data_IF_781011525805
#
_entry.id   IF_781011525805
#
_cell.length_a   1.000
_cell.length_b   1.000
_cell.length_c   1.000
_cell.angle_alpha   90.00
_cell.angle_beta   90.00
_cell.angle_gamma   90.00
#
_symmetry.space_group_name_H-M   'P 1'
#
loop_
_entity.id
_entity.type
_entity.pdbx_description
1 polymer ?
#
# COMPACT_ATOMS: atom_id res chain seq x y z
N UNK A 1 -7.00 -1.59 -60.79
CA UNK A 1 -6.91 -1.40 -60.46
C UNK A 1 -6.84 -1.27 -59.20
N UNK A 2 -7.10 -1.71 -58.70
CA UNK A 2 -6.80 -2.05 -57.60
C UNK A 2 -6.56 -1.26 -56.37
N UNK A 3 -6.41 -1.10 -55.56
CA UNK A 3 -6.03 -1.22 -54.64
C UNK A 3 -6.40 -1.71 -53.15
N UNK A 4 -5.76 -2.25 -52.86
CA UNK A 4 -5.43 -2.74 -52.43
C UNK A 4 -5.85 -2.41 -51.14
N UNK A 5 -5.89 -2.08 -50.40
CA UNK A 5 -5.80 -1.89 -49.66
C UNK A 5 -6.03 -2.31 -48.43
N UNK A 6 -5.59 -2.33 -47.70
CA UNK A 6 -5.16 -3.08 -47.06
C UNK A 6 -5.42 -2.60 -46.13
N UNK A 7 -5.62 -2.47 -45.34
CA UNK A 7 -5.79 -2.65 -44.33
C UNK A 7 -5.68 -2.91 -43.04
N UNK A 8 -5.23 -2.75 -42.71
CA UNK A 8 -4.65 -2.84 -41.67
C UNK A 8 -5.07 -3.06 -40.82
N UNK A 9 -4.79 -3.17 -40.36
CA UNK A 9 -5.01 -3.75 -39.61
C UNK A 9 -4.37 -3.58 -38.33
N UNK A 10 -4.10 -3.34 -38.03
CA UNK A 10 -3.96 -3.12 -37.16
C UNK A 10 -4.06 -3.39 -35.95
N UNK A 11 -4.10 -4.17 -35.83
CA UNK A 11 -4.50 -5.18 -34.68
C UNK A 11 -3.81 -4.44 -34.07
N UNK A 12 -3.96 -3.74 -33.31
CA UNK A 12 -2.77 -3.23 -32.02
C UNK A 12 -3.02 -4.24 -30.92
N UNK A 13 -2.63 -4.55 -30.27
CA UNK A 13 -2.87 -5.14 -29.41
C UNK A 13 -3.19 -4.28 -28.02
N UNK A 14 -4.36 -4.91 -27.98
CA UNK A 14 -4.59 -4.12 -27.06
C UNK A 14 -3.94 -4.66 -25.59
N UNK A 15 -3.11 -3.98 -25.24
CA UNK A 15 -2.85 -4.44 -23.35
C UNK A 15 -3.94 -3.89 -23.03
N UNK A 16 -3.95 -4.64 -22.14
CA UNK A 16 -5.18 -4.68 -21.42
C UNK A 16 -5.07 -3.83 -20.48
N UNK A 17 -5.78 -2.35 -20.17
CA UNK A 17 -5.89 -1.50 -19.55
C UNK A 17 -5.68 -2.31 -18.48
N UNK A 18 -6.64 -2.95 -18.48
CA UNK A 18 -7.05 -3.69 -16.82
C UNK A 18 -5.81 -4.68 -16.21
N UNK A 19 -5.12 -5.12 -17.10
CA UNK A 19 -3.97 -5.73 -16.45
C UNK A 19 -2.99 -4.58 -15.83
N UNK A 20 -2.36 -3.72 -16.19
CA UNK A 20 -1.48 -2.85 -16.16
C UNK A 20 -2.38 -1.76 -14.63
N UNK A 21 -3.96 -1.85 -15.07
CA UNK A 21 -4.62 -1.48 -13.55
C UNK A 21 -4.03 -1.98 -12.31
N UNK A 22 -4.33 -3.23 -12.30
CA UNK A 22 -4.17 -4.16 -11.28
C UNK A 22 -2.20 -4.46 -10.95
N UNK A 23 -1.91 -4.22 -12.21
CA UNK A 23 -0.52 -4.38 -11.81
C UNK A 23 -0.12 -3.17 -11.11
N UNK A 24 -0.07 -2.19 -11.43
CA UNK A 24 -0.30 -0.46 -10.43
C UNK A 24 -0.79 -0.70 -9.09
N UNK A 25 -1.88 -0.86 -9.15
CA UNK A 25 -2.12 -1.49 -7.72
C UNK A 25 -1.37 -2.41 -6.71
N UNK A 26 -1.29 -3.61 -7.05
CA UNK A 26 -0.40 -4.28 -6.42
C UNK A 26 0.88 -3.37 -5.69
N UNK A 27 1.07 -3.19 -6.64
CA UNK A 27 2.51 -2.01 -6.62
C UNK A 27 2.60 -0.54 -5.56
N UNK A 28 1.28 -0.34 -5.38
CA UNK A 28 0.90 0.84 -4.83
C UNK A 28 0.56 0.02 -3.36
N UNK A 29 -0.22 -0.91 -3.20
CA UNK A 29 -0.64 -1.80 -2.08
C UNK A 29 0.39 -2.26 -1.71
N UNK A 30 1.51 -2.58 -1.97
CA UNK A 30 2.63 -3.47 -1.56
C UNK A 30 3.89 -2.46 -0.51
N UNK A 31 3.60 -1.20 -1.50
CA UNK A 31 4.25 -0.25 -0.41
C UNK A 31 3.71 0.59 0.29
N UNK A 32 2.13 0.22 0.31
CA UNK A 32 1.36 1.23 1.35
C UNK A 32 1.53 -0.08 2.89
N UNK A 33 1.55 -1.40 2.52
CA UNK A 33 1.68 -2.07 3.38
C UNK A 33 3.15 -2.38 3.76
N UNK A 34 4.01 -2.26 3.48
CA UNK A 34 5.88 -1.52 3.55
C UNK A 34 5.28 -0.91 4.80
N UNK A 35 4.55 0.38 4.07
CA UNK A 35 5.06 1.15 5.33
C UNK A 35 4.39 0.98 7.10
N UNK A 36 3.26 0.66 6.94
CA UNK A 36 2.12 -0.31 7.39
C UNK A 36 3.04 -1.20 8.48
N UNK A 37 3.94 -2.37 7.94
CA UNK A 37 4.61 -3.46 8.79
C UNK A 37 5.94 -2.21 9.49
N UNK A 38 6.55 -1.33 8.97
CA UNK A 38 7.44 -0.36 9.25
C UNK A 38 7.34 0.34 10.38
N UNK A 39 5.58 0.97 10.37
CA UNK A 39 4.89 1.17 11.48
C UNK A 39 4.74 0.99 12.68
N UNK A 40 4.15 -0.73 12.72
CA UNK A 40 4.06 -1.47 13.30
C UNK A 40 5.56 -1.73 14.05
N UNK A 41 6.15 -1.98 13.65
CA UNK A 41 7.62 -2.31 14.29
C UNK A 41 7.76 -1.24 14.83
N UNK A 42 8.11 0.11 14.56
CA UNK A 42 8.16 0.79 15.59
C UNK A 42 6.99 1.20 16.70
N UNK A 43 5.96 0.78 16.22
CA UNK A 43 5.26 0.72 17.61
C UNK A 43 5.67 -0.58 18.25
N UNK A 44 5.75 -1.67 18.26
CA UNK A 44 6.12 -2.72 19.07
C UNK A 44 7.80 -2.10 19.22
N UNK A 45 8.47 -1.88 18.87
CA UNK A 45 9.68 -1.35 19.94
C UNK A 45 9.39 0.04 20.66
N UNK A 46 8.16 0.30 20.84
CA UNK A 46 8.15 1.19 21.77
C UNK A 46 8.52 3.04 21.25
N UNK A 47 8.36 3.02 20.06
CA UNK A 47 8.62 4.86 19.27
C UNK A 47 7.50 5.34 20.56
N UNK A 48 7.37 6.25 20.46
CA UNK A 48 6.07 7.00 20.67
C UNK A 48 5.93 7.63 19.75
N UNK A 49 4.48 7.81 19.75
CA UNK A 49 3.43 8.11 18.49
C UNK A 49 3.84 9.33 18.21
N UNK A 50 4.22 10.38 19.87
CA UNK A 50 4.44 12.05 18.93
C UNK A 50 5.97 11.91 18.10
N UNK A 51 6.66 11.13 18.29
CA UNK A 51 7.77 11.04 17.11
C UNK A 51 7.56 10.56 15.73
N UNK A 52 6.55 9.56 15.80
CA UNK A 52 5.88 9.08 14.23
C UNK A 52 5.00 10.06 13.86
N UNK A 53 4.32 10.86 14.78
CA UNK A 53 3.79 11.98 14.07
C UNK A 53 4.53 12.93 13.62
N UNK A 54 5.35 13.45 14.07
CA UNK A 54 6.46 14.55 13.98
C UNK A 54 7.17 14.13 12.12
N UNK A 55 7.27 13.44 11.81
CA UNK A 55 7.96 12.32 10.10
C UNK A 55 6.83 12.71 9.71
N UNK A 56 5.57 12.94 9.63
CA UNK A 56 4.45 12.79 8.92
C UNK A 56 3.76 13.97 8.77
N UNK A 57 4.26 15.18 8.85
CA UNK A 57 3.78 16.58 9.10
C UNK A 57 2.84 17.05 7.27
N UNK A 58 3.13 16.23 6.32
CA UNK A 58 2.96 17.30 5.13
C UNK A 58 1.72 16.84 5.00
N UNK A 59 1.01 17.65 4.54
CA UNK A 59 -0.22 17.77 3.89
C UNK A 59 -0.36 17.62 2.45
N UNK A 60 0.02 16.58 1.96
CA UNK A 60 -0.43 15.42 1.31
C UNK A 60 -1.00 14.58 1.08
N UNK A 61 -1.52 13.85 0.58
CA UNK A 61 -2.07 12.69 0.67
C UNK A 61 -1.10 11.08 1.32
N UNK A 62 -0.27 11.58 0.81
CA UNK A 62 1.00 10.59 1.36
C UNK A 62 0.81 10.65 2.93
N UNK A 63 1.41 12.03 3.08
CA UNK A 63 1.24 12.69 4.89
C UNK A 63 0.00 12.28 5.46
N UNK A 64 -1.23 12.17 4.66
CA UNK A 64 -2.75 11.82 5.20
C UNK A 64 -2.55 10.47 5.51
N UNK A 65 -2.29 9.80 4.25
CA UNK A 65 -2.43 8.20 4.55
C UNK A 65 -0.74 7.89 5.91
N UNK A 66 -0.06 8.39 5.77
CA UNK A 66 0.88 8.10 6.80
C UNK A 66 0.44 7.99 8.31
N UNK A 67 0.18 8.92 8.40
CA UNK A 67 -1.19 9.44 9.74
C UNK A 67 -1.94 8.52 10.28
N UNK A 68 -3.06 8.47 8.85
CA UNK A 68 -3.98 7.52 9.45
C UNK A 68 -3.30 5.54 10.01
N UNK A 69 -2.43 5.83 8.56
CA UNK A 69 -2.07 4.05 9.50
C UNK A 69 -1.24 4.59 10.84
N UNK A 70 -0.76 5.35 10.79
CA UNK A 70 0.17 5.76 12.54
C UNK A 70 -0.64 5.40 13.46
N UNK A 71 -2.04 5.90 13.44
CA UNK A 71 -2.92 6.44 14.62
C UNK A 71 -3.68 4.68 14.55
N UNK A 72 -3.93 4.07 13.24
CA UNK A 72 -4.15 2.78 13.51
C UNK A 72 -3.56 1.96 14.07
N UNK A 73 -1.90 1.95 13.67
CA UNK A 73 -1.44 0.65 14.27
C UNK A 73 -0.89 1.14 16.07
N UNK A 74 -1.11 2.27 16.26
CA UNK A 74 -1.27 2.83 17.87
C UNK A 74 -2.29 2.54 18.63
N UNK A 75 -3.28 2.45 17.95
CA UNK A 75 -4.58 1.53 18.92
C UNK A 75 -4.44 0.31 18.53
N UNK A 76 -3.68 -0.62 18.20
CA UNK A 76 -3.32 -1.88 18.72
C UNK A 76 -2.64 -2.28 19.53
N UNK A 77 -2.40 -3.46 20.15
CA UNK A 77 -1.95 -3.91 21.46
C UNK A 77 -0.35 -4.03 21.29
N UNK A 78 0.68 -3.31 22.20
CA UNK A 78 2.13 -3.78 22.30
C UNK A 78 2.14 -4.87 22.82
N UNK A 79 2.95 -5.93 22.04
CA UNK A 79 3.31 -6.97 22.58
C UNK A 79 4.45 -7.01 23.25
N UNK A 80 5.33 -8.19 24.40
CA UNK A 80 6.41 -8.30 25.26
C UNK A 80 7.08 -9.17 24.51
N UNK A 81 6.67 -10.60 23.81
CA UNK A 81 7.56 -10.80 23.08
C UNK A 81 7.57 -10.84 21.56
N UNK A 82 8.73 -11.23 21.31
CA UNK A 82 8.84 -10.72 19.82
C UNK A 82 8.70 -11.51 18.76
N UNK A 83 7.84 -12.90 19.36
CA UNK A 83 7.25 -13.47 18.44
C UNK A 83 6.08 -12.71 18.03
N UNK A 84 5.04 -12.55 19.25
CA UNK A 84 4.05 -11.84 19.27
C UNK A 84 4.23 -10.37 18.13
N UNK A 85 5.37 -9.79 18.86
CA UNK A 85 5.42 -8.64 17.67
C UNK A 85 5.90 -8.35 16.41
N UNK A 86 6.41 -9.17 16.04
CA UNK A 86 6.71 -9.82 14.87
C UNK A 86 5.47 -10.34 14.00
N UNK A 87 4.49 -10.69 14.41
CA UNK A 87 3.08 -11.52 14.19
C UNK A 87 2.33 -9.99 14.08
N UNK A 88 2.40 -9.26 14.93
CA UNK A 88 1.96 -7.84 14.66
C UNK A 88 2.04 -7.39 13.46
N UNK A 89 3.08 -6.70 13.34
CA UNK A 89 3.72 -5.97 12.44
C UNK A 89 3.14 -6.64 10.80
N UNK A 90 3.42 -7.94 10.86
CA UNK A 90 2.96 -8.94 9.86
C UNK A 90 1.40 -8.78 8.99
N UNK A 91 0.86 -8.59 10.63
CA UNK A 91 -0.51 -8.84 10.87
C UNK A 91 -1.25 -7.71 10.19
N UNK A 92 -0.66 -6.36 10.46
CA UNK A 92 -1.14 -4.94 10.34
C UNK A 92 -0.77 -4.47 8.81
N UNK A 93 0.20 -5.25 8.19
CA UNK A 93 0.91 -5.09 6.79
C UNK A 93 -0.38 -5.68 5.81
N UNK A 94 -0.90 -6.89 6.29
CA UNK A 94 -1.68 -7.85 5.66
C UNK A 94 -2.87 -7.14 5.75
N UNK A 95 -3.65 -6.57 6.84
CA UNK A 95 -5.28 -5.78 7.01
C UNK A 95 -4.49 -4.44 6.19
N UNK A 96 -3.46 -3.67 6.52
CA UNK A 96 -3.64 -3.15 5.31
C UNK A 96 -3.40 -2.77 3.75
N UNK A 97 -3.07 -3.91 3.44
CA UNK A 97 -2.80 -4.39 2.01
C UNK A 97 -4.03 -4.47 1.33
N UNK A 98 -4.90 -5.30 2.28
CA UNK A 98 -6.46 -5.85 2.14
C UNK A 98 -7.27 -5.01 1.90
N UNK A 99 -6.77 -3.47 2.80
CA UNK A 99 -8.07 -2.50 2.64
C UNK A 99 -7.54 -1.67 1.82
N UNK A 100 -6.43 -1.42 1.20
CA UNK A 100 -5.87 -0.58 0.03
C UNK A 100 -6.29 -1.27 -1.18
N UNK A 101 -6.16 -2.59 -1.06
CA UNK A 101 -6.87 -3.19 -2.92
C UNK A 101 -8.38 -3.08 -2.89
N UNK A 102 -9.02 -3.14 -1.29
CA UNK A 102 -10.46 -2.96 -1.90
C UNK A 102 -10.78 -1.32 -2.49
N UNK A 103 -10.00 -0.51 -1.74
CA UNK A 103 -10.31 1.12 -2.17
C UNK A 103 -9.42 1.58 -3.44
N UNK A 104 -9.16 0.46 -3.97
CA UNK A 104 -8.73 0.71 -5.17
C UNK A 104 -9.23 0.20 -6.31
N UNK A 105 -9.52 -1.27 -6.18
CA UNK A 105 -9.99 -1.77 -7.46
C UNK A 105 -11.60 -1.46 -7.76
#
# INVERSE_FOLDING_TARGET
MTKAILILLLATPATPATAAAEETIHETCTAVSQLAEQTMRNRQNGVPIVKMMETSQEETPVGKLARAIILDAYKRPKFRTKSYQVEAATSFSNDIYLECIEELK
#
